data_IF_764693059833
#
_entry.id   IF_764693059833
#
_cell.length_a   1.000
_cell.length_b   1.000
_cell.length_c   1.000
_cell.angle_alpha   90.00
_cell.angle_beta   90.00
_cell.angle_gamma   90.00
#
_symmetry.space_group_name_H-M   'P 1'
#
loop_
_entity.id
_entity.type
_entity.pdbx_description
1 polymer ?
#
# COMPACT_ATOMS: atom_id res chain seq x y z
N UNK A 1 -24.65 -17.69 -7.87
CA UNK A 1 -23.58 -17.38 -9.21
C UNK A 1 -23.95 -16.09 -9.94
N UNK A 2 -23.26 -14.97 -9.61
CA UNK A 2 -23.33 -13.77 -10.13
C UNK A 2 -23.11 -14.07 -11.46
N UNK A 3 -23.59 -13.91 -12.45
CA UNK A 3 -23.58 -13.81 -14.20
C UNK A 3 -23.32 -12.36 -14.43
N UNK A 4 -21.76 -11.77 -14.43
CA UNK A 4 -21.67 -10.27 -14.78
C UNK A 4 -21.13 -10.43 -16.60
N UNK A 5 -21.89 -11.77 -17.17
CA UNK A 5 -21.49 -11.66 -18.99
C UNK A 5 -21.45 -10.42 -19.78
N UNK A 6 -21.92 -9.46 -19.29
CA UNK A 6 -22.89 -8.07 -20.35
C UNK A 6 -21.70 -7.23 -20.81
N UNK A 7 -20.83 -6.83 -19.37
CA UNK A 7 -20.13 -5.29 -19.27
C UNK A 7 -18.64 -5.95 -18.61
N UNK A 8 -18.41 -6.89 -18.73
CA UNK A 8 -16.74 -7.46 -18.41
C UNK A 8 -15.38 -6.80 -19.35
N UNK A 9 -14.20 -6.46 -18.58
CA UNK A 9 -13.62 -5.52 -19.35
C UNK A 9 -12.67 -6.50 -20.60
N UNK A 10 -12.73 -7.80 -20.11
CA UNK A 10 -12.12 -8.46 -21.30
C UNK A 10 -12.22 -10.04 -21.05
N UNK A 11 -11.87 -11.06 -21.96
CA UNK A 11 -12.40 -12.44 -21.54
C UNK A 11 -11.07 -12.95 -20.83
N UNK A 12 -12.06 -13.70 -19.82
CA UNK A 12 -10.85 -14.61 -18.95
C UNK A 12 -10.20 -16.12 -19.25
N UNK A 13 -9.10 -16.36 -18.87
CA UNK A 13 -9.50 -18.23 -19.07
C UNK A 13 -10.15 -19.27 -18.60
N UNK A 14 -10.82 -20.37 -18.70
CA UNK A 14 -11.90 -20.84 -18.51
C UNK A 14 -11.41 -21.49 -16.72
N UNK A 15 -12.29 -21.16 -16.20
CA UNK A 15 -12.90 -21.75 -14.96
C UNK A 15 -12.18 -20.41 -13.84
N UNK A 16 -11.94 -19.34 -14.53
CA UNK A 16 -12.08 -17.85 -13.83
C UNK A 16 -13.25 -17.38 -13.62
N UNK A 17 -13.66 -16.88 -12.74
CA UNK A 17 -15.19 -15.68 -12.41
C UNK A 17 -14.70 -14.23 -12.56
N UNK A 18 -15.76 -13.58 -13.25
CA UNK A 18 -15.66 -11.89 -12.61
C UNK A 18 -16.72 -11.48 -12.05
N UNK A 19 -15.78 -10.76 -10.38
CA UNK A 19 -16.23 -10.30 -9.58
C UNK A 19 -16.42 -9.48 -9.07
N UNK A 20 -17.24 -8.11 -8.36
CA UNK A 20 -16.78 -6.70 -7.92
C UNK A 20 -16.10 -6.87 -6.89
N UNK A 21 -15.41 -5.68 -6.48
CA UNK A 21 -14.46 -5.22 -5.13
C UNK A 21 -15.72 -5.70 -4.07
N UNK A 22 -16.75 -5.25 -4.29
CA UNK A 22 -17.93 -5.25 -3.29
C UNK A 22 -18.47 -6.19 -2.94
N UNK A 23 -18.17 -7.21 -3.98
CA UNK A 23 -18.34 -8.94 -3.67
C UNK A 23 -17.43 -9.54 -2.89
N UNK A 24 -16.22 -9.20 -2.62
CA UNK A 24 -15.21 -9.49 -1.51
C UNK A 24 -14.75 -9.00 -0.87
N UNK A 25 -15.25 -7.81 -0.21
CA UNK A 25 -15.07 -7.11 0.91
C UNK A 25 -15.88 -6.52 1.27
N UNK A 26 -15.87 -6.03 2.15
CA UNK A 26 -16.35 -4.75 3.23
C UNK A 26 -15.64 -3.38 3.14
N UNK A 27 -15.63 -2.71 2.65
CA UNK A 27 -15.40 -1.36 2.62
C UNK A 27 -15.75 0.23 3.60
N UNK A 28 -15.15 0.68 4.07
CA UNK A 28 -15.44 1.06 5.10
C UNK A 28 -14.38 2.70 4.83
N UNK A 29 -14.62 3.93 4.57
CA UNK A 29 -14.45 5.29 4.70
C UNK A 29 -13.81 5.86 5.81
N UNK A 30 -12.96 6.66 6.57
CA UNK A 30 -12.73 7.12 7.67
C UNK A 30 -14.20 8.08 7.72
N UNK A 31 -13.67 8.44 9.45
CA UNK A 31 -15.03 9.61 9.43
C UNK A 31 -14.66 10.90 8.79
N UNK A 32 -15.61 11.48 8.67
CA UNK A 32 -15.85 12.77 8.46
C UNK A 32 -14.99 13.69 9.37
N UNK A 33 -14.41 15.29 8.47
CA UNK A 33 -13.51 15.70 9.79
C UNK A 33 -13.48 16.20 10.54
N UNK A 34 -15.32 16.44 10.10
CA UNK A 34 -15.57 17.26 11.67
C UNK A 34 -16.62 16.51 12.69
N UNK A 35 -16.30 15.37 12.65
CA UNK A 35 -16.48 13.78 13.44
C UNK A 35 -14.99 13.42 14.46
N UNK A 36 -13.94 13.99 13.65
CA UNK A 36 -12.28 13.51 14.69
C UNK A 36 -11.77 14.83 14.46
N UNK A 37 -11.68 15.78 15.37
CA UNK A 37 -10.84 16.97 14.94
C UNK A 37 -9.69 16.84 15.91
N UNK A 38 -8.44 17.43 15.64
CA UNK A 38 -7.66 17.68 16.56
C UNK A 38 -7.58 17.73 18.52
N UNK A 39 -8.88 18.52 18.24
CA UNK A 39 -9.14 18.65 19.69
C UNK A 39 -9.77 17.73 20.62
N UNK A 40 -9.78 16.36 19.82
CA UNK A 40 -10.73 15.12 20.48
C UNK A 40 -9.86 14.01 20.89
N UNK A 41 -8.31 14.63 20.66
CA UNK A 41 -7.51 13.06 20.27
C UNK A 41 -6.97 13.45 22.40
N UNK A 42 -6.61 12.99 22.55
CA UNK A 42 -6.04 12.57 24.61
C UNK A 42 -4.56 12.04 24.46
N UNK A 43 -3.82 12.09 25.31
CA UNK A 43 -2.98 11.34 25.47
C UNK A 43 -3.04 10.09 25.90
N UNK A 44 -1.85 9.05 25.30
CA UNK A 44 -2.18 7.30 25.48
C UNK A 44 -2.49 7.36 27.42
N UNK A 45 -3.37 6.47 27.38
CA UNK A 45 -3.55 5.71 28.88
C UNK A 45 -4.60 4.87 29.11
N UNK A 46 -4.84 4.38 30.11
CA UNK A 46 -5.66 3.82 30.57
C UNK A 46 -7.16 3.87 29.61
N UNK A 47 -7.82 3.14 29.25
CA UNK A 47 -9.09 3.67 28.26
C UNK A 47 -9.40 4.65 26.99
N UNK A 48 -8.01 4.42 26.38
CA UNK A 48 -7.69 5.40 24.91
C UNK A 48 -7.27 4.14 24.47
N UNK A 49 -7.70 4.76 22.93
CA UNK A 49 -8.04 4.07 21.69
C UNK A 49 -7.40 4.85 20.70
N UNK A 50 -6.69 3.95 20.03
CA UNK A 50 -5.76 4.74 18.92
C UNK A 50 -6.88 5.36 17.55
N UNK A 51 -5.64 6.23 16.95
CA UNK A 51 -6.62 6.59 15.89
C UNK A 51 -5.48 6.05 14.71
N UNK A 52 -5.75 5.92 13.61
CA UNK A 52 -4.62 5.30 12.50
C UNK A 52 -4.92 6.34 11.66
N UNK A 53 -3.30 6.24 11.36
CA UNK A 53 -3.45 7.66 10.39
C UNK A 53 -2.74 7.22 8.83
N UNK A 54 -2.63 7.63 7.94
CA UNK A 54 -2.01 7.34 6.71
C UNK A 54 -0.53 6.88 6.79
N UNK A 55 0.21 7.25 7.77
CA UNK A 55 1.47 6.83 8.31
C UNK A 55 1.35 5.41 7.99
N UNK A 56 0.69 4.67 9.34
CA UNK A 56 0.87 3.13 9.24
C UNK A 56 0.18 2.46 7.90
N UNK A 57 -0.17 2.91 6.81
CA UNK A 57 -0.76 2.24 5.74
C UNK A 57 0.73 2.13 4.99
N UNK A 58 1.17 3.40 5.15
CA UNK A 58 2.53 3.92 3.90
C UNK A 58 3.76 3.03 4.68
N UNK A 59 4.11 3.21 6.13
CA UNK A 59 5.08 2.41 6.52
C UNK A 59 5.06 0.84 6.84
N UNK A 60 3.58 0.39 7.16
CA UNK A 60 3.33 -0.59 6.96
C UNK A 60 3.61 -0.95 8.58
N UNK A 61 3.41 -0.07 9.11
CA UNK A 61 3.54 0.11 10.68
C UNK A 61 2.11 0.26 11.93
N UNK A 62 2.18 -0.61 12.57
CA UNK A 62 0.48 0.01 13.11
C UNK A 62 1.27 0.36 14.49
N UNK A 63 2.54 0.77 14.95
CA UNK A 63 2.56 1.28 16.12
C UNK A 63 3.18 3.07 16.06
N UNK A 64 3.24 3.41 15.00
CA UNK A 64 3.69 4.65 14.40
C UNK A 64 1.65 5.34 14.60
N UNK A 65 2.49 6.72 15.07
CA UNK A 65 1.75 8.23 15.56
C UNK A 65 1.01 8.18 17.29
N UNK A 66 0.97 9.01 17.60
CA UNK A 66 0.54 9.33 19.03
C UNK A 66 -0.73 9.91 19.24
N UNK A 67 -1.96 9.61 18.11
CA UNK A 67 -2.98 10.17 18.14
C UNK A 67 -4.16 9.60 18.81
N UNK A 68 -4.69 9.40 20.19
CA UNK A 68 -5.43 8.73 20.91
C UNK A 68 -7.02 9.13 21.20
N UNK A 69 -8.32 8.56 21.21
CA UNK A 69 -9.26 8.96 21.67
C UNK A 69 -9.61 8.41 23.08
N UNK A 70 -10.88 8.83 23.80
CA UNK A 70 -11.35 8.56 24.99
C UNK A 70 -11.75 7.27 24.50
N UNK A 71 -12.86 6.53 25.45
CA UNK A 71 -13.59 5.47 25.39
C UNK A 71 -14.97 6.26 24.64
N UNK A 72 -15.62 6.84 25.61
CA UNK A 72 -17.04 7.66 24.63
C UNK A 72 -17.06 7.98 23.28
N UNK A 73 -15.39 8.65 23.00
CA UNK A 73 -15.20 8.96 22.00
C UNK A 73 -14.95 7.74 20.73
N UNK A 74 -14.19 6.61 21.39
CA UNK A 74 -14.36 5.51 20.21
C UNK A 74 -15.35 4.36 20.22
N UNK A 75 -16.78 4.84 21.25
CA UNK A 75 -18.30 4.41 20.88
C UNK A 75 -18.60 4.64 19.79
N UNK A 76 -18.52 6.29 20.36
CA UNK A 76 -19.44 7.39 18.92
C UNK A 76 -18.91 6.55 17.49
N UNK A 77 -17.55 6.73 17.34
CA UNK A 77 -17.15 6.35 15.70
C UNK A 77 -16.58 4.49 16.51
N UNK A 78 -17.54 3.79 16.42
CA UNK A 78 -17.21 2.46 16.50
C UNK A 78 -17.23 1.96 15.09
N UNK A 79 -18.32 2.43 14.29
CA UNK A 79 -18.48 2.09 12.87
C UNK A 79 -17.27 2.05 11.95
N UNK A 80 -15.90 2.77 12.78
CA UNK A 80 -14.84 3.11 11.91
C UNK A 80 -13.87 2.28 12.46
N UNK A 81 -13.87 1.33 13.62
CA UNK A 81 -13.07 0.41 14.24
C UNK A 81 -12.31 -0.55 13.71
N UNK A 82 -11.20 -0.54 13.95
CA UNK A 82 -10.19 -1.62 13.19
C UNK A 82 -10.62 -3.29 13.91
N UNK A 83 -10.44 -4.43 13.01
CA UNK A 83 -10.43 -5.55 13.60
C UNK A 83 -9.31 -6.57 12.56
N UNK A 84 -8.67 -7.57 13.60
CA UNK A 84 -7.65 -8.05 13.01
C UNK A 84 -7.70 -8.82 11.31
N UNK A 85 -6.48 -7.92 10.94
CA UNK A 85 -6.24 -8.66 9.36
C UNK A 85 -7.33 -7.76 8.54
N UNK A 86 -7.50 -6.85 9.26
CA UNK A 86 -8.69 -5.48 8.39
C UNK A 86 -7.17 -4.67 7.72
N UNK A 87 -7.48 -4.61 6.56
CA UNK A 87 -6.64 -3.93 5.50
C UNK A 87 -7.04 -2.36 5.48
N UNK A 88 -5.86 -1.29 5.63
CA UNK A 88 -6.08 -0.04 5.42
C UNK A 88 -5.41 0.05 4.38
N UNK A 89 -5.92 1.27 4.12
CA UNK A 89 -5.33 2.20 2.69
C UNK A 89 -5.71 3.60 2.62
N UNK A 90 -4.28 3.74 2.57
CA UNK A 90 -4.27 5.48 2.68
C UNK A 90 -4.59 6.02 1.55
N UNK A 91 -5.46 7.12 1.37
CA UNK A 91 -6.68 7.65 0.71
C UNK A 91 -6.26 9.20 0.22
N UNK A 92 -5.35 9.98 0.42
CA UNK A 92 -4.88 11.46 0.19
C UNK A 92 -3.61 11.64 0.08
N UNK A 93 -3.33 12.02 -0.39
CA UNK A 93 -1.07 12.11 -1.05
C UNK A 93 -0.69 11.23 -1.38
N UNK A 94 0.07 10.45 -0.77
CA UNK A 94 0.74 9.07 -0.88
C UNK A 94 -0.64 8.01 -1.63
N UNK A 95 -1.52 7.96 -2.12
CA UNK A 95 -2.76 6.67 -2.62
C UNK A 95 -2.35 5.38 -2.58
N UNK A 96 -3.38 4.36 -1.95
CA UNK A 96 -3.11 2.96 -2.39
C UNK A 96 -2.25 2.29 -1.49
N UNK A 97 -1.79 3.15 -0.51
CA UNK A 97 -0.66 2.04 0.18
C UNK A 97 -1.72 1.07 1.08
N UNK A 98 -1.25 0.28 0.97
CA UNK A 98 -2.28 -0.85 2.02
C UNK A 98 -0.96 -1.60 3.29
N UNK A 99 -1.84 -1.55 4.15
CA UNK A 99 -1.54 -2.14 5.15
C UNK A 99 -2.37 -3.54 5.97
N UNK A 100 -1.81 -4.55 5.97
CA UNK A 100 -2.70 -5.90 6.53
C UNK A 100 -2.34 -5.63 8.60
N UNK A 101 -3.62 -5.76 9.20
CA UNK A 101 -3.30 -5.19 10.35
C UNK A 101 -2.73 -6.80 10.61
N UNK A 102 -2.39 -6.74 11.58
CA UNK A 102 -1.85 -7.90 12.40
C UNK A 102 -2.76 -8.65 13.27
N UNK A 103 -2.74 -10.16 13.98
CA UNK A 103 -3.89 -11.01 14.54
C UNK A 103 -4.38 -10.02 15.80
N UNK A 104 -3.73 -9.34 16.41
CA UNK A 104 -3.76 -8.60 17.70
C UNK A 104 -3.68 -7.26 17.21
N UNK A 105 -4.06 -6.07 16.97
CA UNK A 105 -3.79 -4.92 16.10
C UNK A 105 -4.26 -4.35 17.46
N UNK A 106 -3.28 -3.41 17.62
CA UNK A 106 -3.65 -2.11 18.42
C UNK A 106 -5.03 -1.39 18.42
N UNK A 107 -5.36 -1.60 19.30
CA UNK A 107 -7.47 -1.25 19.41
C UNK A 107 -7.53 -0.05 19.19
N UNK A 108 -8.58 0.32 18.28
CA UNK A 108 -8.76 1.64 17.64
C UNK A 108 -9.29 2.16 16.22
N UNK A 109 -9.41 3.15 15.50
CA UNK A 109 -9.60 3.48 15.01
C UNK A 109 -9.34 4.02 13.53
N UNK A 110 -9.49 4.08 12.15
CA UNK A 110 -9.42 4.81 11.34
C UNK A 110 -9.74 6.16 11.02
N UNK A 111 -8.49 7.18 10.70
CA UNK A 111 -8.85 8.24 10.56
C UNK A 111 -9.92 9.02 9.29
N UNK A 112 -9.61 10.13 8.92
CA UNK A 112 -10.52 10.70 7.83
C UNK A 112 -9.60 10.38 6.07
N UNK A 113 -8.74 10.20 6.07
CA UNK A 113 -7.24 9.69 4.96
C UNK A 113 -6.99 8.77 5.26
N UNK A 114 -8.01 7.39 5.44
CA UNK A 114 -7.92 6.00 5.70
C UNK A 114 -9.05 5.73 5.21
N UNK A 115 -9.17 4.48 4.40
CA UNK A 115 -10.15 3.56 3.84
C UNK A 115 -9.82 2.37 4.74
N UNK A 116 -10.73 1.38 4.99
CA UNK A 116 -10.61 0.05 5.80
C UNK A 116 -11.35 -1.13 4.75
N UNK A 117 -10.62 -2.10 4.63
CA UNK A 117 -11.03 -2.92 3.82
C UNK A 117 -11.01 -4.25 4.89
N UNK A 118 -11.78 -5.06 4.45
CA UNK A 118 -12.44 -6.66 5.31
C UNK A 118 -12.84 -7.46 4.34
N UNK A 119 -12.01 -8.27 3.83
CA UNK A 119 -12.28 -9.37 2.96
C UNK A 119 -13.07 -10.44 3.80
N UNK A 120 -14.03 -11.20 3.01
CA UNK A 120 -15.32 -11.76 3.55
C UNK A 120 -14.36 -13.41 3.38
N UNK A 121 -13.35 -13.40 2.69
CA UNK A 121 -12.75 -14.69 2.47
C UNK A 121 -11.10 -14.50 2.56
N UNK A 122 -10.59 -14.63 3.52
CA UNK A 122 -9.00 -14.19 4.01
C UNK A 122 -8.01 -15.05 2.78
N UNK A 123 -8.33 -15.97 2.60
CA UNK A 123 -7.27 -17.17 1.68
C UNK A 123 -6.99 -16.08 0.29
N UNK A 124 -7.61 -15.18 -0.99
CA UNK A 124 -7.52 -15.00 -1.22
C UNK A 124 -6.87 -13.28 -0.97
N UNK A 125 -6.63 -12.86 -0.02
CA UNK A 125 -6.05 -11.78 0.14
C UNK A 125 -4.64 -11.17 -0.32
N UNK A 126 -3.73 -12.10 -0.63
CA UNK A 126 -2.51 -12.00 -1.71
C UNK A 126 -2.64 -11.36 -3.10
N UNK A 127 -3.53 -12.39 -3.44
CA UNK A 127 -4.23 -12.01 -4.87
C UNK A 127 -4.88 -10.65 -5.25
N UNK A 128 -5.80 -10.27 -4.13
CA UNK A 128 -6.33 -9.10 -3.48
C UNK A 128 -5.95 -8.23 -3.58
N UNK A 129 -5.30 -8.05 -2.97
CA UNK A 129 -3.65 -6.54 -2.46
C UNK A 129 -2.88 -6.99 -3.96
N UNK A 130 -2.38 -7.94 -4.76
CA UNK A 130 -1.82 -7.50 -6.27
C UNK A 130 -2.70 -6.55 -7.39
N UNK A 131 -3.97 -7.13 -7.10
CA UNK A 131 -5.16 -6.61 -7.98
C UNK A 131 -5.60 -5.32 -7.77
N UNK A 132 -5.77 -4.84 -5.97
CA UNK A 132 -6.04 -3.94 -6.10
C UNK A 132 -5.18 -2.86 -5.92
N UNK A 133 -3.98 -2.99 -5.86
CA UNK A 133 -2.87 -2.47 -6.20
C UNK A 133 -2.49 -1.84 -7.38
N UNK A 134 -2.57 -2.91 -8.22
CA UNK A 134 -2.94 -2.71 -9.82
C UNK A 134 -4.32 -2.10 -10.25
N UNK A 135 -5.13 -2.32 -9.83
CA UNK A 135 -6.35 -1.29 -10.33
C UNK A 135 -6.58 -0.19 -9.84
N UNK A 136 -5.98 0.29 -8.57
CA UNK A 136 -6.30 1.82 -8.36
C UNK A 136 -5.14 2.47 -8.51
N UNK A 137 -3.87 1.81 -8.90
CA UNK A 137 -2.91 2.77 -9.99
C UNK A 137 -3.36 3.42 -11.47
N UNK A 138 -4.00 2.18 -12.30
CA UNK A 138 -4.42 2.28 -13.40
C UNK A 138 -6.20 3.24 -13.64
N UNK A 139 -6.85 2.84 -13.13
CA UNK A 139 -7.59 4.28 -12.27
C UNK A 139 -7.48 5.03 -12.22
N UNK A 140 -6.44 5.27 -10.82
CA UNK A 140 -5.88 6.77 -10.74
C UNK A 140 -4.96 7.22 -11.81
N UNK A 141 -4.36 6.73 -12.48
CA UNK A 141 -4.12 7.47 -14.40
C UNK A 141 -5.08 8.12 -14.75
N UNK A 142 -5.78 7.04 -15.11
CA UNK A 142 -6.84 7.44 -16.36
C UNK A 142 -7.83 8.74 -15.87
N UNK A 143 -7.72 8.95 -14.39
CA UNK A 143 -8.60 10.11 -14.37
C UNK A 143 -7.54 11.37 -14.10
N UNK A 144 -5.85 11.17 -13.64
CA UNK A 144 -5.12 12.26 -13.71
C UNK A 144 -4.56 13.68 -15.41
N UNK A 145 -4.98 12.51 -16.07
CA UNK A 145 -4.50 13.36 -17.38
C UNK A 145 -3.58 13.84 -17.35
N UNK A 146 -2.42 13.39 -17.29
CA UNK A 146 -1.01 13.96 -16.34
C UNK A 146 -1.02 14.90 -15.47
N UNK A 147 -2.23 15.10 -14.57
CA UNK A 147 -1.62 15.89 -13.16
C UNK A 147 -1.48 14.41 -11.85
N UNK A 148 -0.58 14.95 -11.03
CA UNK A 148 -0.59 13.59 -9.91
C UNK A 148 -2.31 13.46 -9.47
N UNK A 149 -2.07 12.40 -9.12
CA UNK A 149 -3.13 11.23 -8.61
C UNK A 149 -3.38 12.17 -6.86
N UNK A 150 -4.78 12.75 -6.98
CA UNK A 150 -4.38 13.62 -5.60
C UNK A 150 -5.54 12.43 -4.38
N UNK A 151 -6.17 11.95 -4.82
CA UNK A 151 -7.08 11.00 -4.18
C UNK A 151 -7.44 9.40 -5.21
N UNK A 152 -8.28 8.72 -4.12
CA UNK A 152 -8.86 7.56 -4.24
C UNK A 152 -10.30 7.57 -5.01
N UNK A 153 -10.69 7.14 -6.29
CA UNK A 153 -11.52 7.04 -6.54
C UNK A 153 -12.73 7.53 -6.15
N UNK A 154 -14.20 7.94 -6.33
CA UNK A 154 -15.07 7.65 -5.56
C UNK A 154 -15.60 6.53 -5.06
N UNK A 155 -16.05 6.12 -3.57
CA UNK A 155 -16.11 4.87 -3.21
C UNK A 155 -17.40 3.96 -3.94
N UNK A 156 -18.52 4.62 -4.23
CA UNK A 156 -19.55 3.74 -5.24
C UNK A 156 -18.74 3.64 -6.28
N UNK A 157 -17.92 4.54 -6.85
CA UNK A 157 -16.78 4.00 -8.02
C UNK A 157 -15.97 2.81 -8.11
N UNK A 158 -15.06 2.86 -7.07
CA UNK A 158 -14.51 1.83 -6.57
C UNK A 158 -14.57 0.46 -5.85
N UNK A 159 -15.96 0.42 -5.86
CA UNK A 159 -16.62 -0.75 -5.19
C UNK A 159 -17.30 -1.59 -6.23
N UNK A 160 -17.24 -0.95 -7.53
CA UNK A 160 -17.66 -1.41 -8.89
C UNK A 160 -16.79 -2.05 -9.76
N UNK A 161 -15.62 -1.86 -8.99
CA UNK A 161 -14.44 -2.03 -9.83
C UNK A 161 -14.46 -3.69 -10.23
N UNK A 162 -14.10 -4.36 -11.55
CA UNK A 162 -14.20 -5.79 -11.69
C UNK A 162 -12.72 -6.10 -11.15
N UNK A 163 -12.65 -7.63 -10.98
CA UNK A 163 -11.89 -8.05 -10.40
C UNK A 163 -11.97 -9.87 -11.07
N UNK A 164 -10.87 -9.99 -11.98
CA UNK A 164 -10.61 -11.71 -12.45
C UNK A 164 -10.54 -12.69 -11.57
N UNK A 165 -11.22 -13.59 -10.72
CA UNK A 165 -10.74 -14.53 -9.56
C UNK A 165 -10.40 -15.67 -10.29
N UNK A 166 -9.26 -16.07 -10.22
CA UNK A 166 -8.74 -17.21 -10.61
C UNK A 166 -9.16 -18.36 -9.73
N UNK A 167 -9.89 -19.73 -9.92
CA UNK A 167 -9.48 -21.05 -8.95
C UNK A 167 -8.34 -20.91 -7.80
N UNK A 168 -8.41 -20.88 -6.74
CA UNK A 168 -7.58 -20.70 -5.52
C UNK A 168 -6.27 -21.06 -5.59
N UNK A 169 -6.19 -22.39 -6.49
CA UNK A 169 -5.04 -22.86 -6.78
C UNK A 169 -4.00 -22.24 -8.17
N UNK A 170 -4.70 -21.82 -8.32
CA UNK A 170 -4.02 -20.94 -9.58
C UNK A 170 -3.81 -19.33 -8.85
N UNK A 171 -4.43 -18.79 -7.98
CA UNK A 171 -4.16 -17.51 -7.29
C UNK A 171 -2.84 -17.98 -6.71
N UNK A 172 -3.06 -18.91 -5.92
CA UNK A 172 -1.19 -19.17 -5.44
C UNK A 172 -0.34 -18.89 -6.20
N UNK A 173 -0.54 -19.79 -7.32
CA UNK A 173 0.65 -20.17 -8.46
C UNK A 173 1.21 -18.51 -9.13
N UNK A 174 0.29 -17.38 -9.42
CA UNK A 174 0.13 -16.57 -9.92
C UNK A 174 0.99 -15.25 -8.86
N UNK A 175 0.60 -15.59 -7.23
CA UNK A 175 1.20 -15.20 -6.03
C UNK A 175 2.08 -15.00 -6.56
N UNK A 176 2.52 -16.47 -6.45
CA UNK A 176 4.41 -16.88 -5.66
C UNK A 176 5.46 -16.58 -7.08
N UNK A 177 4.78 -16.48 -8.51
CA UNK A 177 5.52 -16.18 -9.45
C UNK A 177 5.69 -14.26 -9.94
N UNK A 178 4.50 -14.13 -9.33
CA UNK A 178 4.83 -12.31 -9.27
C UNK A 178 6.00 -11.89 -7.84
N UNK A 179 5.52 -12.72 -7.10
CA UNK A 179 6.61 -12.47 -5.56
C UNK A 179 8.16 -12.92 -5.93
N UNK A 180 8.48 -14.32 -6.98
CA UNK A 180 9.67 -14.31 -7.82
C UNK A 180 10.39 -13.56 -8.50
N UNK A 181 9.27 -12.40 -9.38
CA UNK A 181 10.24 -11.77 -10.28
C UNK A 181 10.17 -10.37 -9.51
N UNK A 182 9.00 -10.31 -8.46
CA UNK A 182 9.65 -8.76 -7.78
C UNK A 182 10.95 -8.93 -6.70
N UNK A 183 11.25 -10.22 -6.24
CA UNK A 183 12.71 -10.77 -5.89
C UNK A 183 13.93 -10.75 -6.53
N UNK A 184 13.53 -10.77 -7.91
CA UNK A 184 14.38 -10.78 -8.96
C UNK A 184 15.14 -9.32 -9.51
N UNK A 185 13.73 -8.07 -9.30
CA UNK A 185 13.86 -6.86 -9.71
C UNK A 185 14.88 -6.48 -8.89
N UNK A 186 14.20 -6.61 -7.41
CA UNK A 186 14.98 -6.33 -6.12
C UNK A 186 16.26 -6.31 -6.01
N UNK A 187 16.87 -7.96 -6.65
CA UNK A 187 18.41 -8.01 -6.63
C UNK A 187 19.15 -7.32 -7.60
N UNK A 188 18.55 -6.91 -8.63
CA UNK A 188 19.53 -6.03 -10.20
C UNK A 188 19.15 -4.82 -9.52
N UNK A 189 18.50 -4.08 -8.85
CA UNK A 189 18.04 -2.61 -8.23
C UNK A 189 19.17 -2.49 -6.82
N UNK A 190 19.03 -3.25 -6.67
CA UNK A 190 20.49 -3.67 -5.51
C UNK A 190 22.01 -4.00 -5.98
N UNK A 191 22.42 -4.62 -6.92
CA UNK A 191 23.62 -4.67 -7.76
C UNK A 191 23.54 -3.52 -8.64
N UNK A 192 22.93 -2.57 -8.89
CA UNK A 192 22.64 -1.25 -9.68
C UNK A 192 23.01 -0.13 -8.32
N UNK A 193 22.91 0.07 -7.22
CA UNK A 193 23.22 0.65 -6.21
C UNK A 193 24.67 0.36 -6.13
N UNK A 194 25.11 -0.80 -5.38
CA UNK A 194 26.03 -1.14 -5.09
C UNK A 194 27.28 -1.01 -6.49
N UNK A 195 27.40 -1.07 -7.84
CA UNK A 195 27.61 -0.61 -8.47
C UNK A 195 28.04 0.79 -8.76
N UNK A 196 27.37 1.86 -8.60
CA UNK A 196 27.03 3.28 -9.14
C UNK A 196 28.30 3.27 -7.31
N UNK A 197 28.10 2.46 -5.99
CA UNK A 197 28.80 3.39 -5.08
C UNK A 197 30.15 3.03 -5.67
N UNK A 198 30.89 1.75 -6.37
CA UNK A 198 31.82 1.43 -6.48
C UNK A 198 32.56 2.51 -7.77
N UNK A 199 31.60 2.54 -8.76
CA UNK A 199 32.05 3.54 -9.65
C UNK A 199 32.84 4.70 -8.94
N UNK A 200 31.62 5.37 -7.89
CA UNK A 200 31.95 6.30 -7.31
C UNK A 200 33.00 6.45 -6.10
N UNK A 201 33.74 5.77 -5.59
CA UNK A 201 34.80 5.43 -4.72
C UNK A 201 35.73 5.27 -5.60
N UNK A 202 36.00 4.30 -7.11
CA UNK A 202 37.12 4.16 -7.78
C UNK A 202 37.23 5.77 -8.47
N UNK A 203 36.26 6.46 -9.04
CA UNK A 203 36.55 7.55 -9.42
C UNK A 203 36.84 8.97 -8.12
N UNK A 204 37.14 8.79 -6.84
CA UNK A 204 37.58 9.24 -5.87
C UNK A 204 39.04 8.64 -5.59
N UNK A 205 39.26 7.47 -6.05
CA UNK A 205 40.71 7.18 -5.43
C UNK A 205 41.81 7.39 -7.12
N UNK A 206 40.64 7.62 -8.05
CA UNK A 206 41.52 7.89 -9.39
C UNK A 206 42.20 9.40 -8.85
N UNK A 207 41.28 10.44 -8.56
CA UNK A 207 41.60 11.64 -8.03
C UNK A 207 42.57 11.78 -7.18
N UNK A 208 42.29 11.11 -6.18
CA UNK A 208 43.60 11.60 -4.82
C UNK A 208 44.71 10.77 -5.55
N UNK A 209 45.16 9.85 -6.23
CA UNK A 209 46.17 9.34 -6.98
C UNK A 209 46.62 10.88 -7.72
N UNK A 210 46.01 11.07 -8.60
CA UNK A 210 46.33 12.19 -9.72
C UNK A 210 46.76 13.46 -8.60
N UNK A 211 46.49 13.77 -7.81
CA UNK A 211 46.30 15.00 -6.97
C UNK A 211 47.74 14.55 -5.77
N UNK A 212 48.27 13.55 -5.45
CA UNK A 212 49.55 13.22 -5.33
C UNK A 212 50.84 13.10 -5.56
N UNK A 213 50.18 13.02 -6.83
CA UNK A 213 51.45 12.40 -8.45
C UNK A 213 51.80 11.12 -8.04
N UNK A 214 50.58 10.21 -7.90
CA UNK A 214 51.13 8.95 -7.73
C UNK A 214 50.26 8.16 -9.08
N UNK A 215 49.50 8.74 -9.91
CA UNK A 215 48.68 8.22 -10.83
C UNK A 215 49.50 7.89 -11.96
N UNK A 216 50.54 8.73 -12.42
CA UNK A 216 51.16 8.13 -13.30
C UNK A 216 52.86 8.58 -13.06
N UNK A 217 53.95 7.86 -13.57
CA UNK A 217 55.20 7.74 -13.21
C UNK A 217 55.67 9.44 -13.95
N UNK A 218 56.98 9.95 -13.08
CA UNK A 218 56.96 10.97 -13.30
C UNK A 218 58.16 10.99 -14.72
N UNK A 219 58.06 12.21 -15.44
CA UNK A 219 59.12 12.30 -16.94
C UNK A 219 60.19 12.39 -16.33
N UNK A 220 61.50 11.67 -16.42
CA UNK A 220 62.46 12.19 -16.14
C UNK A 220 62.96 13.46 -16.85
N UNK A 221 62.34 14.43 -17.73
CA UNK A 221 62.55 15.38 -18.73
C UNK A 221 61.53 16.60 -18.00
N UNK A 222 60.33 16.40 -17.28
CA UNK A 222 59.32 17.20 -16.48
C UNK A 222 60.07 18.37 -15.51
#
# INVERSE_FOLDING_TARGET
MLHYEQDVPFEVPQGWVWCKLDDLAFYKKGPFGSSLTKSMFVLKGDNTYKVYEQKNAIQKNEKLGTYYISKEKYQELIAFAIQPFDIIVSCAGTIGETFVLPQEPIEGIINQALMLVRLYNRDIEKFYLLYFDYILKEEAYKESKGTAIKNIPPFDVLKNFYIPLPPFSEQQRIVAEIERWFALIDTIEQGKVELQTAIKQTKSKILDLAIHGKLVPQDPSD
#
